data_IF_222790740261
#
_entry.id   IF_222790740261
#
_cell.length_a   1.000
_cell.length_b   1.000
_cell.length_c   1.000
_cell.angle_alpha   90.00
_cell.angle_beta   90.00
_cell.angle_gamma   90.00
#
_symmetry.space_group_name_H-M   'P 1'
#
loop_
_entity.id
_entity.type
_entity.pdbx_description
1 polymer ?
#
# COMPACT_ATOMS: atom_id res chain seq x y z
N UNK A 1 -4.15 -27.66 -14.88
CA UNK A 1 -3.74 -26.79 -14.71
C UNK A 1 -2.84 -26.22 -14.81
N UNK A 2 -3.02 -26.34 -15.56
CA UNK A 2 -2.66 -25.55 -15.28
C UNK A 2 -1.94 -25.07 -15.17
N UNK A 3 -2.33 -24.67 -15.78
CA UNK A 3 -2.04 -23.96 -15.78
C UNK A 3 -1.12 -23.49 -15.83
N UNK A 4 -1.24 -23.35 -15.64
CA UNK A 4 -0.52 -22.39 -15.61
C UNK A 4 0.54 -22.43 -15.32
N UNK A 5 0.24 -22.69 -15.64
CA UNK A 5 0.97 -21.90 -15.49
C UNK A 5 1.06 -20.91 -15.81
N UNK A 6 1.09 -21.21 -16.01
CA UNK A 6 1.88 -20.40 -16.06
C UNK A 6 2.22 -19.79 -16.38
N UNK A 7 1.71 -20.04 -16.68
CA UNK A 7 2.36 -19.08 -16.76
C UNK A 7 2.87 -18.57 -17.06
N UNK A 8 2.79 -18.98 -16.73
CA UNK A 8 3.49 -17.78 -16.54
C UNK A 8 4.44 -18.20 -16.57
N UNK A 9 3.78 -17.64 -16.27
CA UNK A 9 5.08 -17.64 -16.58
C UNK A 9 5.98 -17.38 -17.14
N UNK A 10 5.67 -17.04 -17.64
CA UNK A 10 7.03 -16.95 -18.86
C UNK A 10 7.26 -15.59 -19.26
N UNK A 11 6.65 -14.45 -19.19
CA UNK A 11 7.11 -13.41 -19.66
C UNK A 11 7.64 -12.95 -18.90
N UNK A 12 7.37 -13.45 -17.12
CA UNK A 12 8.30 -12.94 -16.24
C UNK A 12 9.48 -13.64 -16.59
N UNK A 13 9.57 -14.14 -16.94
CA UNK A 13 11.52 -15.18 -16.94
C UNK A 13 12.30 -14.18 -18.33
N UNK A 14 11.49 -13.44 -19.09
CA UNK A 14 11.58 -12.88 -19.96
C UNK A 14 13.19 -12.34 -19.63
N UNK A 15 12.60 -10.68 -18.85
CA UNK A 15 13.83 -9.76 -18.61
C UNK A 15 13.41 -9.04 -17.30
N UNK A 16 14.55 -8.41 -16.95
CA UNK A 16 14.44 -7.92 -15.45
C UNK A 16 14.57 -8.74 -14.20
N UNK A 17 14.79 -10.14 -14.74
CA UNK A 17 14.30 -11.32 -14.10
C UNK A 17 13.75 -10.84 -12.36
N UNK A 18 15.29 -10.36 -11.78
CA UNK A 18 14.90 -9.93 -10.19
C UNK A 18 13.58 -9.53 -10.07
N UNK A 19 13.62 -8.04 -10.43
CA UNK A 19 12.45 -6.97 -10.15
C UNK A 19 11.47 -7.73 -10.65
N UNK A 20 11.00 -8.72 -11.38
CA UNK A 20 9.53 -8.82 -12.12
C UNK A 20 9.60 -10.24 -11.27
N UNK A 21 9.65 -11.19 -11.09
CA UNK A 21 10.20 -11.87 -9.50
C UNK A 21 9.44 -11.53 -8.68
N UNK A 22 10.36 -10.58 -8.21
CA UNK A 22 9.52 -9.82 -6.44
C UNK A 22 8.48 -9.48 -6.71
N UNK A 23 8.46 -8.51 -7.95
CA UNK A 23 6.98 -8.13 -8.18
C UNK A 23 5.71 -9.28 -8.01
N UNK A 24 6.07 -10.09 -8.63
CA UNK A 24 4.75 -11.01 -8.97
C UNK A 24 4.46 -12.02 -7.33
N UNK A 25 6.18 -11.74 -6.70
CA UNK A 25 5.85 -12.40 -5.37
C UNK A 25 4.97 -12.09 -4.81
N UNK A 26 5.32 -10.61 -4.57
CA UNK A 26 4.50 -9.80 -3.40
C UNK A 26 3.13 -9.19 -3.89
N UNK A 27 2.43 -9.67 -5.22
CA UNK A 27 1.52 -8.77 -5.48
C UNK A 27 -0.08 -10.19 -5.26
N UNK A 28 0.07 -11.36 -5.93
CA UNK A 28 -0.09 -12.09 -5.59
C UNK A 28 -1.78 -11.89 -4.89
N UNK A 29 -3.01 -11.23 -5.73
CA UNK A 29 -4.08 -10.95 -5.97
C UNK A 29 -4.15 -10.21 -4.22
N UNK A 30 -3.28 -9.08 -3.87
CA UNK A 30 -3.86 -8.28 -2.44
C UNK A 30 -4.33 -7.30 -3.26
N UNK A 31 -4.97 -6.53 -2.20
CA UNK A 31 -6.05 -5.20 -2.56
C UNK A 31 -5.41 -4.42 -0.96
N UNK A 32 -4.67 -2.93 -2.12
CA UNK A 32 -4.37 -2.13 -1.30
C UNK A 32 -5.66 -0.98 -1.62
N UNK A 33 -5.49 -0.14 -0.42
CA UNK A 33 -6.59 1.11 -0.04
C UNK A 33 -5.84 2.04 0.13
N UNK A 34 -5.62 3.23 -0.95
CA UNK A 34 -4.82 4.24 -1.38
C UNK A 34 -5.48 5.45 -0.80
N UNK A 35 -4.81 5.99 0.73
CA UNK A 35 -5.81 7.04 0.98
C UNK A 35 -4.94 8.22 0.64
N UNK A 36 -5.19 9.35 0.34
CA UNK A 36 -4.02 10.85 0.25
C UNK A 36 -5.34 11.60 -0.88
N UNK A 37 -4.94 12.67 -0.09
CA UNK A 37 -5.59 14.19 -0.64
C UNK A 37 -5.28 14.80 -1.67
N UNK A 38 -4.61 14.07 -1.97
CA UNK A 38 -3.78 14.85 -3.91
C UNK A 38 -3.69 13.93 -4.85
N UNK A 39 -4.88 14.42 -6.01
CA UNK A 39 -5.23 13.50 -6.60
C UNK A 39 -4.10 12.90 -7.50
N UNK A 40 -2.91 14.00 -7.89
CA UNK A 40 -1.69 13.61 -8.72
C UNK A 40 -0.75 12.62 -8.11
N UNK A 41 -0.67 12.71 -6.50
CA UNK A 41 -0.04 11.58 -5.96
C UNK A 41 -0.91 10.11 -5.98
N UNK A 42 -2.42 9.95 -5.97
CA UNK A 42 -2.91 8.71 -6.10
C UNK A 42 -2.71 8.11 -7.53
N UNK A 43 -2.92 9.05 -8.56
CA UNK A 43 -3.20 8.37 -9.64
C UNK A 43 -1.62 7.95 -10.07
N UNK A 44 -0.39 8.46 -9.58
CA UNK A 44 0.87 7.79 -10.14
C UNK A 44 1.37 6.75 -8.77
N UNK A 45 0.89 7.02 -7.96
CA UNK A 45 1.07 5.20 -6.89
C UNK A 45 -0.20 4.47 -7.38
N UNK A 46 -1.24 4.60 -7.63
CA UNK A 46 -1.89 3.85 -8.31
C UNK A 46 -1.21 3.03 -9.16
N UNK A 47 -0.68 3.79 -10.33
CA UNK A 47 0.22 3.07 -11.42
C UNK A 47 1.02 2.10 -11.16
N UNK A 48 1.92 2.65 -10.02
CA UNK A 48 2.72 1.91 -9.44
C UNK A 48 2.48 0.61 -8.67
N UNK A 49 1.68 0.48 -7.94
CA UNK A 49 0.87 -0.48 -7.18
C UNK A 49 0.06 -0.91 -8.39
N UNK A 50 -0.40 -0.77 -9.32
CA UNK A 50 -0.80 -1.90 -10.20
C UNK A 50 -0.08 -2.39 -11.40
N UNK A 51 1.04 -2.01 -11.46
CA UNK A 51 2.24 -2.32 -12.14
C UNK A 51 3.11 -3.51 -11.36
N UNK A 52 3.06 -3.46 -9.94
CA UNK A 52 3.24 -4.60 -9.30
C UNK A 52 2.62 -5.96 -9.26
N UNK A 53 1.13 -5.37 -9.61
CA UNK A 53 0.13 -6.65 -9.58
C UNK A 53 -0.67 -6.18 -8.77
N UNK A 54 -0.73 -5.31 -7.72
CA UNK A 54 -2.17 -5.17 -6.78
C UNK A 54 -3.38 -4.32 -7.31
N UNK A 55 -3.98 -5.38 -6.57
CA UNK A 55 -5.62 -4.49 -6.63
C UNK A 55 -5.71 -3.13 -6.26
N UNK A 56 -6.11 -2.48 -6.64
CA UNK A 56 -6.44 -0.44 -5.86
C UNK A 56 -7.59 -0.16 -5.88
N UNK A 57 -7.85 0.06 -4.44
CA UNK A 57 -8.70 1.25 -4.09
C UNK A 57 -8.49 2.41 -3.62
N UNK A 58 -9.02 3.44 -4.21
CA UNK A 58 -8.47 4.52 -3.97
C UNK A 58 -9.48 5.68 -3.09
N UNK A 59 -8.90 6.63 -2.06
CA UNK A 59 -9.51 7.92 -1.64
C UNK A 59 -9.22 8.90 -1.27
N UNK A 60 -9.82 10.23 -1.57
CA UNK A 60 -9.15 11.25 -1.29
C UNK A 60 -9.12 11.75 -0.08
N UNK A 61 -9.87 10.93 0.88
CA UNK A 61 -10.11 11.27 2.22
C UNK A 61 -9.76 10.76 3.22
N UNK A 62 -9.30 11.01 4.03
CA UNK A 62 -9.62 10.11 5.50
C UNK A 62 -11.05 9.20 5.60
N UNK A 63 -12.29 10.08 5.49
CA UNK A 63 -13.41 9.68 5.88
C UNK A 63 -14.15 8.51 4.39
N UNK A 64 -13.48 9.19 3.04
CA UNK A 64 -13.50 8.39 2.46
C UNK A 64 -12.90 6.47 2.02
N UNK A 65 -11.66 7.11 2.59
CA UNK A 65 -10.94 5.62 3.13
C UNK A 65 -11.74 5.00 3.87
N UNK A 66 -12.39 5.11 4.74
CA UNK A 66 -13.04 4.67 5.83
C UNK A 66 -14.43 3.74 5.73
N UNK A 67 -14.80 4.31 4.38
CA UNK A 67 -15.98 4.02 4.33
C UNK A 67 -15.89 2.94 3.57
N UNK A 68 -14.59 3.31 2.16
CA UNK A 68 -14.39 2.05 1.68
C UNK A 68 -13.76 1.20 2.42
N UNK A 69 -13.09 1.38 3.57
CA UNK A 69 -12.66 -0.18 4.26
C UNK A 69 -13.62 -0.83 5.38
N UNK A 70 -14.41 -0.53 5.41
CA UNK A 70 -15.72 -0.76 5.88
C UNK A 70 -16.35 -1.91 5.22
N UNK A 71 -16.62 -1.03 3.61
CA UNK A 71 -17.57 -1.76 2.69
C UNK A 71 -16.56 -3.35 2.29
N UNK A 72 -15.23 -3.32 2.45
CA UNK A 72 -14.45 -4.00 1.63
C UNK A 72 -13.03 -4.64 2.70
N UNK A 73 -13.52 -4.25 3.79
CA UNK A 73 -13.08 -4.82 5.05
C UNK A 73 -12.00 -6.43 4.86
N UNK A 74 -12.94 -7.45 4.27
CA UNK A 74 -12.57 -8.59 4.29
C UNK A 74 -11.50 -8.68 2.45
N UNK A 75 -11.22 -8.16 2.26
CA UNK A 75 -10.56 -7.77 0.76
C UNK A 75 -9.41 -6.81 0.71
N UNK A 76 -9.20 -5.93 1.78
CA UNK A 76 -8.76 -5.31 1.86
C UNK A 76 -7.18 -5.83 2.49
N UNK A 77 -5.99 -5.72 1.85
CA UNK A 77 -4.96 -6.45 3.24
C UNK A 77 -4.09 -5.56 3.63
N UNK A 78 -4.04 -3.96 2.74
CA UNK A 78 -2.96 -3.12 3.38
C UNK A 78 -4.03 -1.65 3.35
N UNK A 79 -3.69 -0.99 3.80
CA UNK A 79 -3.80 0.77 3.58
C UNK A 79 -2.41 1.25 3.53
N UNK A 80 -2.51 2.19 2.70
CA UNK A 80 -1.27 3.18 2.84
C UNK A 80 -1.81 4.70 2.68
N UNK A 81 -1.77 5.26 3.27
CA UNK A 81 -2.32 6.52 3.93
C UNK A 81 -1.19 7.92 4.32
N UNK A 82 -1.74 8.49 3.69
CA UNK A 82 -0.95 9.65 3.55
C UNK A 82 -1.39 10.39 5.34
N UNK A 83 -0.04 10.95 5.71
CA UNK A 83 -0.20 11.71 7.09
C UNK A 83 -1.23 13.18 7.80
N UNK A 84 -0.42 13.57 6.69
CA UNK A 84 -1.25 15.52 6.38
C UNK A 84 -2.40 15.35 5.83
N UNK A 85 -3.52 14.89 5.77
CA UNK A 85 -4.90 15.40 5.19
C UNK A 85 -5.44 16.07 6.20
N UNK A 86 -6.53 17.26 5.16
CA UNK A 86 -7.28 17.89 6.25
C UNK A 86 -8.93 17.04 6.75
N UNK A 87 -8.59 17.55 8.19
CA UNK A 87 -9.88 17.14 9.14
C UNK A 87 -9.52 15.85 10.03
N UNK A 88 -8.70 15.09 9.00
CA UNK A 88 -8.43 13.68 9.51
C UNK A 88 -7.53 13.03 8.87
N UNK A 89 -5.89 13.31 10.05
CA UNK A 89 -4.75 12.91 9.51
C UNK A 89 -4.80 11.42 9.69
N UNK A 90 -3.49 10.91 9.08
CA UNK A 90 -3.10 9.54 8.92
C UNK A 90 -3.00 8.51 10.36
N UNK A 91 -2.48 9.16 11.46
CA UNK A 91 -3.23 8.75 12.62
C UNK A 91 -4.05 7.82 12.97
N UNK A 92 -5.31 8.96 12.47
CA UNK A 92 -7.07 9.09 12.91
C UNK A 92 -7.46 7.69 12.00
N UNK A 93 -6.67 7.95 10.49
CA UNK A 93 -7.28 6.59 9.90
C UNK A 93 -6.67 5.58 10.33
N UNK A 94 -5.55 5.21 11.08
CA UNK A 94 -5.18 3.93 11.25
C UNK A 94 -5.68 3.42 12.62
N UNK A 95 -5.64 4.66 13.46
CA UNK A 95 -6.96 4.31 14.84
C UNK A 95 -8.19 3.85 14.64
N UNK A 96 -8.97 4.45 13.14
CA UNK A 96 -9.90 4.18 13.12
C UNK A 96 -10.71 3.13 12.64
N UNK A 97 -9.58 2.47 11.62
CA UNK A 97 -9.24 1.68 10.81
C UNK A 97 -9.45 0.20 11.77
N UNK A 98 -8.61 0.09 12.64
CA UNK A 98 -8.51 -0.96 13.68
C UNK A 98 -9.28 -1.20 14.97
N UNK A 99 -10.44 -0.06 14.84
CA UNK A 99 -11.73 -0.42 15.37
C UNK A 99 -12.42 -1.26 14.78
N UNK A 100 -12.03 -1.00 12.67
CA UNK A 100 -12.96 -1.81 12.29
C UNK A 100 -12.65 -3.95 12.26
N UNK A 101 -10.80 -3.67 12.09
CA UNK A 101 -10.68 -4.76 12.16
C UNK A 101 -9.11 -4.23 12.73
N UNK A 102 -8.56 -4.69 14.14
CA UNK A 102 -7.59 -5.07 14.97
C UNK A 102 -6.35 -5.17 14.19
N UNK A 103 -6.75 -6.35 12.64
CA UNK A 103 -5.45 -6.93 12.14
C UNK A 103 -4.79 -6.18 11.14
N UNK A 104 -5.87 -4.84 10.65
CA UNK A 104 -5.11 -4.58 9.78
C UNK A 104 -3.91 -3.75 9.61
N UNK A 105 -3.21 -4.05 8.66
CA UNK A 105 -1.81 -3.40 8.50
C UNK A 105 -2.10 -1.76 7.84
N UNK A 106 -1.50 -1.25 7.89
CA UNK A 106 -1.19 -0.18 7.40
C UNK A 106 0.19 0.77 7.43
N UNK A 107 0.61 1.45 6.49
CA UNK A 107 1.62 1.93 6.33
C UNK A 107 1.68 3.60 5.92
N UNK A 108 2.65 4.25 6.67
CA UNK A 108 2.21 5.75 6.38
C UNK A 108 2.88 5.93 5.07
N UNK A 109 2.71 6.91 4.56
CA UNK A 109 3.66 7.96 3.61
C UNK A 109 3.54 9.26 3.69
N UNK A 110 4.84 9.94 3.52
CA UNK A 110 4.95 11.27 3.79
C UNK A 110 5.63 12.02 3.79
N UNK A 111 5.63 13.51 3.02
CA UNK A 111 6.75 13.98 2.71
C UNK A 111 7.43 14.53 3.47
N UNK A 112 6.77 14.95 4.82
CA UNK A 112 7.34 16.01 5.67
C UNK A 112 8.10 15.10 6.66
N UNK A 113 8.18 13.43 6.91
CA UNK A 113 8.53 12.99 7.12
C UNK A 113 10.23 12.37 6.69
N UNK A 114 10.58 12.22 7.90
CA UNK A 114 12.10 11.46 6.80
C UNK A 114 12.42 10.23 7.55
N UNK A 115 13.94 9.66 7.25
CA UNK A 115 14.07 7.99 7.19
C UNK A 115 14.49 8.09 9.03
N UNK A 116 14.50 9.29 9.50
CA UNK A 116 14.86 9.04 11.15
C UNK A 116 13.53 8.95 11.71
N UNK A 117 12.55 9.49 11.13
CA UNK A 117 11.28 9.32 11.90
C UNK A 117 10.79 7.81 11.78
N UNK A 118 11.00 6.90 10.84
CA UNK A 118 10.29 5.73 10.87
C UNK A 118 10.39 4.84 12.56
N UNK A 119 10.85 5.04 13.44
CA UNK A 119 10.95 4.45 14.75
C UNK A 119 9.96 5.03 15.28
N UNK A 120 9.74 6.32 14.80
CA UNK A 120 8.39 6.75 16.13
C UNK A 120 7.16 6.60 15.24
N UNK A 121 7.22 6.52 14.08
CA UNK A 121 5.74 6.13 13.31
C UNK A 121 6.00 4.32 13.47
N UNK A 122 6.76 3.60 13.50
CA UNK A 122 6.51 2.39 13.73
C UNK A 122 5.96 2.04 15.29
N UNK A 123 6.82 2.88 16.40
CA UNK A 123 6.00 2.90 18.07
C UNK A 123 4.66 3.39 17.95
N UNK A 124 4.23 4.15 16.95
CA UNK A 124 3.03 4.53 17.27
C UNK A 124 1.70 3.86 16.75
N UNK A 125 1.95 2.36 16.10
CA UNK A 125 1.64 1.51 15.69
C UNK A 125 1.62 1.07 14.03
N UNK A 126 1.94 2.06 13.13
CA UNK A 126 1.87 1.71 12.30
C UNK A 126 2.91 0.56 11.59
N UNK A 127 2.24 -0.25 10.53
CA UNK A 127 3.54 -1.73 10.58
C UNK A 127 4.31 -1.24 9.02
N UNK A 128 4.36 0.13 8.47
CA UNK A 128 5.76 0.69 7.90
C UNK A 128 5.05 1.96 7.99
N UNK A 129 6.67 2.63 6.92
CA UNK A 129 6.63 4.09 6.57
C UNK A 129 7.31 4.16 5.25
N UNK A 130 6.86 4.73 4.49
CA UNK A 130 7.59 5.40 2.83
C UNK A 130 7.95 6.70 2.84
N UNK A 131 8.79 7.53 2.39
CA UNK A 131 8.87 8.85 2.44
C UNK A 131 8.31 9.13 0.85
N UNK A 132 7.92 10.15 0.51
CA UNK A 132 7.41 10.67 -0.35
C UNK A 132 8.90 11.71 -0.79
N UNK A 133 8.64 11.71 -2.73
CA UNK A 133 8.31 11.20 -3.33
C UNK A 133 9.12 9.35 -3.31
N UNK A 134 8.24 8.11 -3.98
CA UNK A 134 9.00 6.89 -3.45
C UNK A 134 8.82 6.51 -5.48
N UNK A 135 9.35 5.29 -5.45
CA UNK A 135 9.73 4.76 -6.49
C UNK A 135 9.42 3.69 -6.70
N UNK A 136 9.13 2.40 -7.90
CA UNK A 136 8.84 1.38 -7.83
C UNK A 136 9.52 0.62 -7.41
N UNK A 137 10.64 0.66 -6.95
CA UNK A 137 11.35 -0.16 -5.89
C UNK A 137 11.31 -0.10 -4.27
N UNK A 138 11.41 0.74 -4.10
CA UNK A 138 11.06 1.36 -2.91
C UNK A 138 9.85 0.91 -1.88
N UNK A 139 8.70 0.95 -2.83
CA UNK A 139 7.19 1.11 -3.10
C UNK A 139 7.54 -0.48 -2.64
N UNK A 140 7.62 -1.50 -3.69
CA UNK A 140 7.63 -3.04 -3.96
C UNK A 140 8.31 -3.77 -2.48
N UNK A 141 9.36 -3.13 -2.18
CA UNK A 141 10.23 -3.68 -1.00
C UNK A 141 9.34 -3.33 0.07
N UNK A 142 8.78 -2.40 0.63
CA UNK A 142 7.99 -1.87 1.57
C UNK A 142 7.12 -2.34 2.33
N UNK A 143 6.76 -2.73 1.06
CA UNK A 143 4.98 -3.26 1.15
C UNK A 143 5.46 -4.61 1.43
N UNK A 144 5.73 -5.54 0.47
CA UNK A 144 6.75 -6.70 1.10
C UNK A 144 7.08 -6.88 2.43
N UNK A 145 7.70 -6.11 3.13
CA UNK A 145 7.95 -6.24 4.22
C UNK A 145 6.72 -6.62 5.22
N UNK A 146 5.68 -5.70 4.74
CA UNK A 146 4.60 -5.87 5.47
C UNK A 146 3.74 -6.91 5.33
N UNK A 147 3.11 -7.26 4.44
CA UNK A 147 2.21 -8.04 3.66
C UNK A 147 2.86 -9.59 4.08
N UNK A 148 3.83 -9.95 3.47
CA UNK A 148 4.61 -11.01 3.62
C UNK A 148 5.11 -11.41 4.95
#
# INVERSE_FOLDING_TARGET
MQLANFTNNSCASSKGGFETKIALSCAQEKTILLIDDEETVIAISEMMLKRLGYKVLKAQSGYEGLQLFEENKSTIDLIISDFEMPRMNGKEVMDKAREIDPQIKVMLSSGALTEADEKNVIDKGFNGFIKKPYDLNALCKKIAVIIN
#
